data_IF_813411176193
#
_entry.id   IF_813411176193
#
_cell.length_a   1.000
_cell.length_b   1.000
_cell.length_c   1.000
_cell.angle_alpha   90.00
_cell.angle_beta   90.00
_cell.angle_gamma   90.00
#
_symmetry.space_group_name_H-M   'P 1'
#
loop_
_entity.id
_entity.type
_entity.pdbx_description
1 polymer ?
#
# COMPACT_ATOMS: atom_id res chain seq x y z
N UNK A 1 -12.43 -24.27 16.00
CA UNK A 1 -11.53 -24.52 14.69
C UNK A 1 -10.63 -23.10 14.64
N UNK A 2 -10.98 -21.78 15.03
CA UNK A 2 -10.49 -20.54 14.28
C UNK A 2 -9.03 -20.68 15.39
N UNK A 3 -9.46 -21.10 16.89
CA UNK A 3 -7.67 -21.17 17.80
C UNK A 3 -6.75 -21.98 16.97
N UNK A 4 -6.99 -23.30 16.39
CA UNK A 4 -5.83 -24.05 15.56
C UNK A 4 -5.19 -23.08 14.56
N UNK A 5 -6.06 -22.50 13.78
CA UNK A 5 -5.23 -21.34 12.76
C UNK A 5 -4.68 -20.73 13.27
N UNK A 6 -4.80 -20.02 14.48
CA UNK A 6 -4.22 -18.80 15.17
C UNK A 6 -2.76 -19.25 15.41
N UNK A 7 -3.11 -20.52 16.09
CA UNK A 7 -1.84 -21.27 16.88
C UNK A 7 -0.87 -21.61 15.86
N UNK A 8 -1.15 -22.10 14.72
CA UNK A 8 -0.38 -22.17 13.62
C UNK A 8 0.02 -21.74 12.50
N UNK A 9 -0.25 -20.42 12.49
CA UNK A 9 0.22 -19.34 11.74
C UNK A 9 1.05 -18.29 13.08
N UNK A 10 0.95 -18.58 14.48
CA UNK A 10 1.72 -17.74 15.56
C UNK A 10 2.76 -18.62 15.99
N UNK A 11 3.53 -20.07 15.48
CA UNK A 11 4.43 -21.11 15.66
C UNK A 11 5.66 -20.30 15.36
N UNK A 12 6.22 -20.32 16.33
CA UNK A 12 7.76 -19.16 16.34
C UNK A 12 8.59 -19.88 16.03
N UNK A 13 8.73 -21.05 15.52
CA UNK A 13 9.75 -21.83 15.02
C UNK A 13 9.10 -21.36 12.78
N UNK A 14 9.87 -21.12 12.34
CA UNK A 14 9.28 -20.32 11.02
C UNK A 14 8.78 -21.60 10.11
N UNK A 15 10.11 -22.74 9.84
CA UNK A 15 10.11 -23.77 9.58
C UNK A 15 8.57 -24.67 9.53
N UNK A 16 7.91 -24.60 10.55
CA UNK A 16 6.76 -25.28 11.44
C UNK A 16 4.96 -24.83 11.71
N UNK A 17 5.66 -23.12 11.04
CA UNK A 17 4.72 -22.40 10.64
C UNK A 17 3.73 -22.67 9.42
N UNK A 18 2.29 -22.39 9.96
CA UNK A 18 1.11 -22.67 8.86
C UNK A 18 1.70 -21.72 7.47
N UNK A 19 1.80 -22.28 6.75
CA UNK A 19 1.90 -22.47 5.08
C UNK A 19 4.10 -21.97 4.48
N UNK A 20 4.79 -22.57 5.60
CA UNK A 20 6.13 -22.51 5.61
C UNK A 20 6.70 -23.71 4.37
N UNK A 21 5.49 -25.04 4.08
CA UNK A 21 5.93 -25.91 3.40
C UNK A 21 5.59 -25.38 1.88
N UNK A 22 3.98 -24.88 1.50
CA UNK A 22 3.42 -24.94 0.39
C UNK A 22 3.00 -23.17 0.44
N UNK A 23 3.31 -22.66 1.10
CA UNK A 23 2.79 -20.97 1.07
C UNK A 23 1.20 -20.84 1.68
N UNK A 24 0.63 -19.85 0.74
CA UNK A 24 -0.90 -19.77 0.86
C UNK A 24 -1.41 -20.79 0.84
N UNK A 25 -1.02 -22.06 0.01
CA UNK A 25 -1.89 -23.04 -0.57
C UNK A 25 -2.27 -23.83 0.84
N UNK A 26 -1.31 -23.86 2.13
CA UNK A 26 -1.54 -24.53 3.57
C UNK A 26 -2.99 -24.02 3.87
N UNK A 27 -2.56 -22.29 4.06
CA UNK A 27 -3.60 -21.63 4.46
C UNK A 27 -4.51 -21.53 4.36
N UNK A 28 -4.83 -21.87 2.52
CA UNK A 28 -6.42 -21.91 2.34
C UNK A 28 -6.78 -23.49 2.22
N UNK A 29 -6.27 -24.33 2.43
CA UNK A 29 -6.76 -25.54 2.87
C UNK A 29 -6.89 -26.45 4.18
N UNK A 30 -6.53 -25.01 5.09
CA UNK A 30 -7.03 -25.20 6.23
C UNK A 30 -8.63 -25.23 6.81
N UNK A 31 -9.09 -26.21 7.72
CA UNK A 31 -10.34 -26.46 8.17
C UNK A 31 -11.19 -25.19 8.27
N UNK A 32 -10.68 -24.42 9.08
CA UNK A 32 -11.45 -22.63 9.06
C UNK A 32 -12.10 -22.15 7.90
N UNK A 33 -11.14 -22.04 6.48
CA UNK A 33 -11.40 -21.44 5.16
C UNK A 33 -12.09 -22.49 4.65
N UNK A 34 -12.68 -23.92 5.10
CA UNK A 34 -13.62 -25.01 4.25
C UNK A 34 -14.33 -24.20 3.16
N UNK A 35 -14.93 -23.27 4.17
CA UNK A 35 -16.55 -22.80 3.22
C UNK A 35 -15.85 -21.21 2.33
N UNK A 36 -14.77 -20.83 2.02
CA UNK A 36 -14.05 -19.82 1.30
C UNK A 36 -13.84 -20.26 -0.02
N UNK A 37 -14.33 -19.94 -0.87
CA UNK A 37 -14.17 -19.74 -2.41
C UNK A 37 -13.27 -19.15 -2.99
N UNK A 38 -11.96 -19.49 -2.86
CA UNK A 38 -10.84 -18.66 -3.26
C UNK A 38 -11.11 -17.96 -5.09
N UNK A 39 -11.02 -18.83 -5.41
CA UNK A 39 -11.52 -18.24 -6.63
C UNK A 39 -12.61 -17.20 -7.42
N UNK A 40 -13.45 -17.32 -6.22
CA UNK A 40 -14.87 -16.44 -6.36
C UNK A 40 -14.47 -15.11 -5.40
N UNK A 41 -13.63 -15.11 -4.59
CA UNK A 41 -13.56 -14.21 -3.58
C UNK A 41 -14.11 -12.58 -3.47
N UNK A 42 -13.93 -11.80 -4.92
CA UNK A 42 -14.53 -11.13 -5.75
C UNK A 42 -15.82 -10.85 -5.63
N UNK A 43 -16.23 -11.73 -6.20
CA UNK A 43 -17.93 -11.99 -6.12
C UNK A 43 -18.67 -12.66 -4.94
N UNK A 44 -18.26 -13.06 -3.80
CA UNK A 44 -18.76 -13.28 -2.41
C UNK A 44 -19.49 -12.00 -2.39
N UNK A 45 -20.84 -12.29 -1.80
CA UNK A 45 -21.08 -10.94 -0.51
C UNK A 45 -20.32 -10.48 0.28
N UNK A 46 -19.63 -9.25 0.58
CA UNK A 46 -18.96 -8.70 1.91
C UNK A 46 -19.18 -8.61 2.56
N UNK A 47 -18.86 -9.31 4.01
CA UNK A 47 -19.93 -9.11 5.49
C UNK A 47 -20.15 -7.73 6.04
N UNK A 48 -19.71 -6.99 5.09
CA UNK A 48 -19.32 -5.15 5.45
C UNK A 48 -19.10 -4.70 4.58
N UNK A 49 -20.48 -3.40 4.58
CA UNK A 49 -19.99 -2.94 3.12
C UNK A 49 -19.88 -1.30 3.94
N UNK A 50 -18.21 -0.77 3.48
CA UNK A 50 -18.19 0.42 4.25
C UNK A 50 -19.02 1.69 3.45
N UNK A 51 -19.83 2.76 4.69
CA UNK A 51 -20.03 4.13 3.76
C UNK A 51 -19.76 4.81 2.99
N UNK A 52 -20.31 4.84 1.89
CA UNK A 52 -20.27 5.33 0.82
C UNK A 52 -20.72 6.65 1.07
N UNK A 53 -19.81 7.88 0.47
CA UNK A 53 -19.85 9.23 0.27
C UNK A 53 -19.35 9.90 -0.96
N UNK A 54 -19.27 11.18 -1.01
CA UNK A 54 -18.91 12.03 -2.25
C UNK A 54 -17.48 11.29 -1.92
N UNK A 55 -16.41 11.29 -3.73
CA UNK A 55 -15.35 11.01 -3.55
C UNK A 55 -14.49 11.72 -2.72
N UNK A 56 -14.53 12.74 -2.44
CA UNK A 56 -13.95 14.14 -1.74
C UNK A 56 -13.80 13.96 -0.30
N UNK A 57 -15.00 12.92 0.19
CA UNK A 57 -15.25 12.86 1.73
C UNK A 57 -14.60 11.85 2.19
N UNK A 58 -13.71 12.24 3.56
CA UNK A 58 -12.75 11.63 4.38
C UNK A 58 -13.68 10.52 5.34
N UNK A 59 -14.53 10.22 5.16
CA UNK A 59 -15.47 9.75 6.43
C UNK A 59 -15.09 7.95 7.08
N UNK A 60 -14.42 7.40 5.83
CA UNK A 60 -13.68 6.10 6.71
C UNK A 60 -12.43 6.09 7.07
N UNK A 61 -11.79 7.49 7.12
CA UNK A 61 -10.42 7.81 7.70
C UNK A 61 -10.57 8.33 8.85
N UNK A 62 -9.52 8.29 9.69
CA UNK A 62 -9.29 9.20 10.58
C UNK A 62 -8.86 10.29 10.47
N UNK A 63 -9.44 11.44 11.22
CA UNK A 63 -9.27 12.94 11.54
C UNK A 63 -7.76 13.30 11.93
N UNK A 64 -6.73 13.46 11.11
CA UNK A 64 -5.21 13.81 11.53
C UNK A 64 -5.66 15.37 11.64
N UNK A 65 -4.68 15.66 11.81
CA UNK A 65 -4.16 17.15 12.38
C UNK A 65 -3.24 17.56 11.11
N UNK A 66 -4.26 18.01 9.93
CA UNK A 66 -3.84 18.70 8.55
C UNK A 66 -2.10 19.15 8.89
N UNK A 67 -1.69 18.16 8.09
CA UNK A 67 0.01 18.87 7.95
C UNK A 67 -0.10 20.16 6.58
N UNK A 68 -0.03 21.09 6.99
CA UNK A 68 0.20 22.02 5.38
C UNK A 68 1.22 21.08 4.41
N UNK A 69 0.63 20.82 3.25
CA UNK A 69 1.85 20.62 2.29
C UNK A 69 2.51 21.83 2.07
N UNK A 70 4.03 21.51 1.93
CA UNK A 70 4.33 22.89 1.62
C UNK A 70 4.85 22.55 0.18
N UNK A 71 4.14 23.83 -0.80
CA UNK A 71 3.53 23.49 -2.34
C UNK A 71 5.06 24.27 -2.60
N UNK A 72 5.95 22.68 -3.17
CA UNK A 72 7.51 23.36 -3.64
C UNK A 72 7.39 23.83 -5.19
N UNK A 73 5.99 23.90 -6.03
CA UNK A 73 6.06 24.19 -7.25
C UNK A 73 5.49 25.88 -7.39
N UNK A 74 4.92 26.13 -6.23
CA UNK A 74 3.53 27.41 -6.02
C UNK A 74 4.40 28.76 -6.27
N UNK A 75 4.20 29.12 -7.29
CA UNK A 75 4.92 30.90 -7.88
C UNK A 75 4.43 31.87 -6.84
N UNK A 76 4.85 31.71 -5.80
CA UNK A 76 4.58 32.99 -4.94
C UNK A 76 5.78 33.23 -3.95
N UNK A 77 7.00 34.01 -4.17
CA UNK A 77 7.90 33.98 -3.54
C UNK A 77 8.25 34.78 -1.72
N UNK A 78 6.96 33.88 -1.25
CA UNK A 78 7.13 34.63 -0.25
C UNK A 78 7.54 33.68 1.10
N UNK A 79 8.92 34.11 1.50
CA UNK A 79 9.52 33.13 2.71
C UNK A 79 9.23 32.03 3.22
N UNK A 80 9.95 31.13 2.50
CA UNK A 80 10.92 30.27 2.91
C UNK A 80 12.26 30.00 2.62
N UNK A 81 13.00 30.11 3.99
CA UNK A 81 14.26 30.11 4.27
C UNK A 81 14.87 28.94 3.70
N UNK A 82 14.73 28.32 2.82
CA UNK A 82 15.32 27.53 1.61
C UNK A 82 16.88 27.29 2.47
N UNK A 83 17.51 26.22 2.53
CA UNK A 83 18.94 26.04 2.33
C UNK A 83 19.81 26.70 2.02
N UNK A 84 20.89 27.28 2.71
CA UNK A 84 21.25 29.02 1.85
C UNK A 84 22.19 28.53 0.82
N UNK A 85 22.67 29.16 -0.38
CA UNK A 85 22.96 28.68 -1.38
C UNK A 85 24.68 28.21 -1.22
N UNK A 86 25.07 28.88 -0.30
CA UNK A 86 26.63 28.47 0.13
C UNK A 86 26.72 26.98 0.38
N UNK A 87 25.47 26.50 1.16
CA UNK A 87 25.43 25.41 1.85
C UNK A 87 26.06 24.12 1.41
N UNK A 88 26.76 23.88 -0.12
CA UNK A 88 27.04 22.86 -1.27
C UNK A 88 26.30 21.68 -1.35
N UNK A 89 24.74 22.15 -0.86
CA UNK A 89 24.10 21.14 -1.48
C UNK A 89 22.74 21.52 -2.64
N UNK A 90 23.42 22.34 -3.25
CA UNK A 90 23.01 22.12 -4.76
C UNK A 90 22.65 21.19 -5.29
N UNK A 91 21.23 20.57 -5.45
CA UNK A 91 20.95 19.54 -6.22
C UNK A 91 22.10 19.58 -7.66
N UNK A 92 22.97 18.93 -7.93
CA UNK A 92 23.65 19.00 -9.43
C UNK A 92 22.84 19.00 -10.57
N UNK A 93 22.76 20.65 -10.92
CA UNK A 93 22.08 20.92 -11.97
C UNK A 93 23.25 20.50 -13.04
N UNK A 94 23.71 19.50 -13.27
CA UNK A 94 24.73 19.28 -14.36
C UNK A 94 25.11 17.96 -14.25
N UNK A 95 25.27 16.80 -15.12
CA UNK A 95 25.43 15.58 -14.92
C UNK A 95 25.67 14.68 -14.39
N UNK A 96 24.64 14.23 -13.75
CA UNK A 96 23.99 13.22 -12.74
C UNK A 96 22.84 12.64 -13.46
N UNK A 97 22.51 11.18 -14.06
CA UNK A 97 21.49 10.68 -14.54
C UNK A 97 20.69 11.13 -12.93
N UNK A 98 19.58 11.05 -13.20
CA UNK A 98 18.16 11.22 -11.69
C UNK A 98 18.55 10.07 -11.41
N UNK A 99 18.61 9.67 -9.67
CA UNK A 99 18.44 8.37 -9.59
C UNK A 99 17.04 7.93 -9.15
N UNK A 100 16.35 8.44 -9.39
CA UNK A 100 15.03 8.29 -9.11
C UNK A 100 13.94 8.03 -10.70
N UNK A 101 14.74 8.12 -11.95
CA UNK A 101 14.68 8.23 -13.07
C UNK A 101 13.15 7.03 -13.23
N UNK A 102 13.80 5.85 -12.84
CA UNK A 102 13.41 4.43 -12.61
C UNK A 102 12.01 4.89 -12.05
N UNK A 103 11.82 5.50 -10.90
CA UNK A 103 10.63 5.83 -10.06
C UNK A 103 9.30 6.02 -10.72
N UNK A 104 9.05 6.55 -11.95
CA UNK A 104 8.86 6.56 -12.69
C UNK A 104 6.89 5.46 -12.98
N UNK A 105 6.28 5.23 -11.98
CA UNK A 105 5.32 4.03 -12.12
C UNK A 105 4.20 4.18 -13.13
N UNK A 106 4.37 4.02 -14.26
CA UNK A 106 3.04 4.11 -14.84
C UNK A 106 2.22 3.34 -15.03
N UNK A 107 1.18 3.00 -14.82
CA UNK A 107 0.01 1.49 -14.56
C UNK A 107 0.03 1.58 -16.45
N UNK A 108 0.46 0.35 -16.62
CA UNK A 108 0.20 -0.33 -18.20
C UNK A 108 -1.34 -0.72 -17.93
N UNK A 109 -2.53 -0.40 -18.70
CA UNK A 109 -3.31 -0.22 -18.87
C UNK A 109 -3.09 -1.58 -20.31
N UNK A 110 -3.77 -2.54 -19.81
CA UNK A 110 -3.47 -3.59 -21.16
C UNK A 110 -5.04 -3.46 -21.48
N UNK A 111 -5.38 -3.06 -23.03
CA UNK A 111 -6.74 -3.14 -23.14
C UNK A 111 -7.16 -4.64 -23.10
N UNK A 112 -7.76 -5.15 -22.59
CA UNK A 112 -8.27 -6.81 -22.78
C UNK A 112 -8.55 -6.69 -24.41
N UNK A 113 -8.40 -7.65 -24.73
CA UNK A 113 -8.77 -8.89 -26.49
C UNK A 113 -10.48 -8.46 -26.06
N UNK A 114 -11.10 -8.25 -26.73
CA UNK A 114 -12.57 -8.28 -26.73
C UNK A 114 -13.27 -9.52 -26.32
#
# INVERSE_FOLDING_TARGET
MCKSLIRKLLIKDETKRLGARAGASDVKTHPFFRQTQWALIRHMKPPMIPHQSRGTDTLNFRNVKESASVDIGGSNPTKMKGVPMDSGLATPNGEVNDPFEEFNSVTLHHDGDM
#
